data_IF_373540127590
#
_entry.id   IF_373540127590
#
_cell.length_a   1.000
_cell.length_b   1.000
_cell.length_c   1.000
_cell.angle_alpha   90.00
_cell.angle_beta   90.00
_cell.angle_gamma   90.00
#
_symmetry.space_group_name_H-M   'P 1'
#
loop_
_entity.id
_entity.type
_entity.pdbx_description
1 polymer ?
#
# COMPACT_ATOMS: atom_id res chain seq x y z
N UNK A 1 -1.43 -69.48 9.73
CA UNK A 1 0.51 -68.29 10.15
C UNK A 1 -0.30 -67.11 9.13
N UNK A 2 -0.39 -65.99 9.69
CA UNK A 2 -0.46 -64.48 8.81
C UNK A 2 -1.25 -63.62 8.00
N UNK A 3 -1.55 -63.05 9.44
CA UNK A 3 -2.86 -61.87 9.16
C UNK A 3 -1.57 -60.61 8.35
N UNK A 4 -2.10 -60.03 7.81
CA UNK A 4 -1.61 -58.59 7.27
C UNK A 4 -2.95 -57.54 7.67
N UNK A 5 -2.06 -56.84 8.41
CA UNK A 5 -2.97 -55.85 9.36
C UNK A 5 -2.20 -54.92 8.63
N UNK A 6 -2.97 -54.05 7.45
CA UNK A 6 -2.77 -52.92 6.66
C UNK A 6 -3.05 -51.43 7.68
N UNK A 7 -2.20 -50.73 8.05
CA UNK A 7 -2.56 -49.55 8.83
C UNK A 7 -2.78 -48.17 7.83
N UNK A 8 -4.05 -47.64 7.60
CA UNK A 8 -4.50 -46.57 7.21
C UNK A 8 -4.15 -45.41 7.94
N UNK A 9 -3.01 -44.74 7.07
CA UNK A 9 -2.65 -43.51 8.32
C UNK A 9 -3.21 -41.91 7.69
N UNK A 10 -3.97 -42.36 8.59
CA UNK A 10 -4.70 -40.47 8.47
C UNK A 10 -3.96 -39.57 7.98
N UNK A 11 -3.63 -38.32 7.01
CA UNK A 11 -2.91 -37.55 6.58
C UNK A 11 -3.89 -35.82 7.42
N UNK A 12 -3.38 -35.83 8.24
CA UNK A 12 -3.90 -34.77 8.91
C UNK A 12 -3.10 -33.83 8.12
N UNK A 13 -4.35 -33.19 7.06
CA UNK A 13 -4.24 -31.64 6.23
C UNK A 13 -4.06 -30.49 7.54
N UNK A 14 -2.93 -30.10 7.89
CA UNK A 14 -2.77 -29.15 8.42
C UNK A 14 -3.30 -27.62 7.69
N UNK A 15 -4.21 -26.91 7.65
CA UNK A 15 -4.86 -26.15 7.18
C UNK A 15 -3.86 -24.65 7.79
N UNK A 16 -3.12 -24.37 6.85
CA UNK A 16 -2.61 -22.77 7.48
C UNK A 16 -3.59 -21.65 7.80
N UNK A 17 -3.42 -21.50 8.64
CA UNK A 17 -4.55 -20.43 9.03
C UNK A 17 -3.70 -18.91 8.47
N UNK A 18 -4.26 -18.54 7.46
CA UNK A 18 -4.71 -17.25 6.82
C UNK A 18 -4.28 -16.44 8.18
N UNK A 19 -3.32 -15.47 7.73
CA UNK A 19 -3.66 -14.03 9.09
C UNK A 19 -4.60 -13.63 8.56
N UNK A 20 -5.75 -13.48 9.22
CA UNK A 20 -6.42 -12.73 9.42
C UNK A 20 -6.52 -11.36 9.66
N UNK A 21 -5.36 -10.75 9.84
CA UNK A 21 -4.72 -9.28 9.79
C UNK A 21 -3.91 -8.78 8.59
N UNK A 22 -3.49 -9.41 7.77
CA UNK A 22 -3.10 -8.64 6.44
C UNK A 22 -3.66 -7.30 6.17
N UNK A 23 -2.93 -6.42 5.82
CA UNK A 23 -4.05 -5.18 5.09
C UNK A 23 -4.70 -5.90 3.39
N UNK A 24 -5.63 -5.39 3.54
CA UNK A 24 -6.06 -5.30 1.51
C UNK A 24 -5.51 -4.57 1.05
N UNK A 25 -4.90 -3.43 1.53
CA UNK A 25 -4.38 -2.22 0.73
C UNK A 25 -3.36 -1.06 1.67
N UNK A 26 -2.24 -1.05 0.94
CA UNK A 26 -1.05 0.10 1.15
C UNK A 26 -1.12 1.29 0.65
N UNK A 27 -1.39 2.10 1.55
CA UNK A 27 -1.24 3.66 1.09
C UNK A 27 -0.24 4.35 1.37
N UNK A 28 0.84 4.23 0.62
CA UNK A 28 1.95 4.75 0.48
C UNK A 28 2.82 6.14 0.14
N UNK A 29 2.78 6.88 1.40
CA UNK A 29 3.36 8.03 1.20
C UNK A 29 4.98 8.15 1.22
N UNK A 30 5.24 9.17 -0.82
CA UNK A 30 6.70 9.30 -0.44
C UNK A 30 7.21 10.58 -0.03
N UNK A 31 7.94 10.44 0.93
CA UNK A 31 8.35 12.26 1.84
C UNK A 31 9.62 12.35 1.38
N UNK A 32 10.34 13.33 1.87
CA UNK A 32 11.38 13.89 2.32
C UNK A 32 11.29 14.85 3.06
N UNK A 33 12.30 15.66 4.15
CA UNK A 33 12.21 16.89 5.09
C UNK A 33 12.07 18.47 3.71
N UNK A 34 13.02 17.84 3.15
CA UNK A 34 13.15 19.34 1.93
C UNK A 34 11.81 19.60 1.07
N UNK A 35 11.27 18.60 1.35
CA UNK A 35 9.95 18.20 0.01
C UNK A 35 9.13 19.38 0.33
N UNK A 36 8.63 20.52 -0.44
CA UNK A 36 7.54 21.56 -0.63
C UNK A 36 6.17 21.52 0.22
N UNK A 37 5.71 20.03 -0.87
CA UNK A 37 4.71 20.16 -0.46
C UNK A 37 4.26 18.70 0.22
N UNK A 38 5.13 17.80 0.57
CA UNK A 38 4.81 17.10 1.89
C UNK A 38 4.02 17.02 2.73
N UNK A 39 4.22 18.25 3.98
CA UNK A 39 3.54 18.68 5.00
C UNK A 39 2.23 18.85 4.60
N UNK A 40 1.94 19.74 3.64
CA UNK A 40 0.72 19.70 3.17
C UNK A 40 -0.37 18.27 2.72
N UNK A 41 0.51 17.60 1.67
CA UNK A 41 -0.51 15.72 1.47
C UNK A 41 -0.16 15.48 3.06
N UNK A 42 0.95 15.23 3.51
CA UNK A 42 0.69 14.43 5.19
C UNK A 42 -0.65 14.51 5.82
N UNK A 43 -0.30 15.80 6.16
CA UNK A 43 -1.84 16.41 6.89
C UNK A 43 -3.48 15.95 6.03
N UNK A 44 -3.25 16.06 4.99
CA UNK A 44 -4.46 15.90 4.10
C UNK A 44 -5.00 14.01 4.39
N UNK A 45 -3.56 13.53 4.28
CA UNK A 45 -3.29 11.67 4.28
C UNK A 45 -3.90 11.72 5.55
N UNK A 46 -3.00 11.85 7.05
CA UNK A 46 -3.47 11.86 8.26
C UNK A 46 -5.41 12.00 8.49
N UNK A 47 -5.59 13.34 8.21
CA UNK A 47 -7.22 13.34 8.35
C UNK A 47 -8.37 12.13 7.67
N UNK A 48 -7.72 11.85 5.96
CA UNK A 48 -8.39 10.92 5.57
C UNK A 48 -8.12 9.40 6.33
N UNK A 49 -6.94 8.75 6.42
CA UNK A 49 -7.01 7.73 6.97
C UNK A 49 -7.66 7.50 8.24
N UNK A 50 -7.86 9.04 9.23
CA UNK A 50 -8.68 9.08 10.43
C UNK A 50 -10.32 8.71 10.05
N UNK A 51 -10.72 9.18 8.71
CA UNK A 51 -11.58 9.01 7.82
C UNK A 51 -12.15 7.66 7.54
N UNK A 52 -11.04 7.13 6.78
CA UNK A 52 -10.73 5.22 6.86
C UNK A 52 -11.53 4.59 7.76
N UNK A 53 -11.02 4.76 9.06
CA UNK A 53 -10.76 4.34 10.29
C UNK A 53 -10.44 2.68 10.27
N UNK A 54 -9.64 2.23 9.80
CA UNK A 54 -10.25 0.24 9.33
C UNK A 54 -8.90 -0.42 8.84
N UNK A 55 -8.55 -1.61 9.64
CA UNK A 55 -7.40 -2.60 9.93
C UNK A 55 -7.20 -3.20 8.43
N UNK A 56 -7.97 -2.40 7.57
CA UNK A 56 -8.13 -3.57 6.36
C UNK A 56 -6.71 -2.65 5.07
N UNK A 57 -6.31 -1.05 6.28
CA UNK A 57 -5.73 -0.33 5.37
C UNK A 57 -4.64 0.09 6.27
N UNK A 58 -3.54 0.03 5.61
CA UNK A 58 -2.66 0.08 6.68
C UNK A 58 -1.13 1.65 5.38
N UNK A 59 -0.76 2.54 5.98
CA UNK A 59 -0.27 3.22 5.59
C UNK A 59 1.45 3.18 5.85
N UNK A 60 1.87 3.05 4.89
CA UNK A 60 3.52 2.69 4.97
C UNK A 60 4.83 4.09 4.21
N UNK A 61 5.37 4.64 4.85
CA UNK A 61 6.02 5.82 4.67
C UNK A 61 7.43 5.48 4.19
N UNK A 62 7.51 5.97 2.49
CA UNK A 62 8.53 5.84 1.87
C UNK A 62 9.46 7.13 2.10
N UNK A 63 10.46 7.22 3.31
CA UNK A 63 11.46 8.32 3.51
C UNK A 63 12.71 8.59 2.50
N UNK A 64 12.97 9.30 2.23
CA UNK A 64 14.16 9.99 0.92
C UNK A 64 14.93 10.38 1.64
N UNK A 65 14.55 11.20 3.02
CA UNK A 65 15.69 12.22 3.63
C UNK A 65 16.83 12.14 3.03
N UNK A 66 17.28 11.03 4.37
CA UNK A 66 18.64 10.57 4.44
C UNK A 66 18.92 9.08 3.80
N UNK A 67 20.02 8.26 3.78
CA UNK A 67 20.74 7.06 3.83
C UNK A 67 20.18 6.35 4.62
N UNK A 68 20.29 6.64 5.68
CA UNK A 68 19.81 5.82 7.01
C UNK A 68 18.00 5.66 6.68
N UNK A 69 17.12 6.74 6.75
CA UNK A 69 15.79 6.54 6.11
C UNK A 69 15.13 5.87 5.00
N UNK A 70 16.18 6.21 3.85
CA UNK A 70 15.94 5.46 2.46
C UNK A 70 16.43 3.93 3.12
N UNK A 71 17.23 3.28 3.43
CA UNK A 71 17.46 2.00 3.69
C UNK A 71 16.39 1.67 4.73
N UNK A 72 16.08 1.69 5.54
CA UNK A 72 15.02 1.92 6.41
C UNK A 72 13.74 2.07 5.25
N UNK A 73 13.19 2.43 4.29
CA UNK A 73 12.41 2.39 3.55
C UNK A 73 12.85 1.26 2.35
N UNK A 74 13.72 0.76 2.45
CA UNK A 74 14.11 -0.39 1.30
C UNK A 74 13.09 -1.52 1.88
N UNK A 75 13.84 -1.89 3.46
CA UNK A 75 13.25 -2.86 4.04
C UNK A 75 11.67 -2.26 4.14
N UNK A 76 11.52 -2.06 4.90
CA UNK A 76 9.98 -1.71 4.75
C UNK A 76 9.04 -1.47 3.59
N UNK A 77 9.82 -1.47 2.80
CA UNK A 77 8.84 -1.85 1.16
C UNK A 77 9.07 -3.28 0.75
N UNK A 78 10.42 -3.97 1.48
CA UNK A 78 10.60 -5.35 1.23
C UNK A 78 9.66 -6.17 1.89
N UNK A 79 9.40 -6.06 3.08
CA UNK A 79 8.56 -6.42 4.48
C UNK A 79 6.93 -5.96 3.94
N UNK A 80 6.78 -5.53 3.05
CA UNK A 80 5.07 -5.31 3.09
C UNK A 80 5.22 -5.64 0.82
N UNK A 81 6.06 -6.21 0.33
CA UNK A 81 6.06 -6.70 -0.85
C UNK A 81 5.41 -5.30 -1.56
N UNK A 82 6.30 -4.26 -1.73
CA UNK A 82 5.93 -3.04 -2.34
C UNK A 82 7.36 -2.42 -3.32
N UNK A 83 8.00 -3.45 -3.35
CA UNK A 83 9.34 -3.13 -4.26
C UNK A 83 9.16 -2.59 -4.89
N UNK A 84 8.40 -3.19 -6.54
CA UNK A 84 8.28 -2.70 -7.52
C UNK A 84 8.30 -1.11 -7.08
N UNK A 85 6.92 -0.47 -6.11
CA UNK A 85 6.75 1.30 -6.54
C UNK A 85 7.59 1.86 -5.70
N UNK A 86 8.47 1.30 -4.81
CA UNK A 86 9.76 1.64 -4.12
C UNK A 86 10.73 2.20 -5.35
N UNK A 87 10.97 0.89 -5.87
CA UNK A 87 12.01 1.28 -7.05
C UNK A 87 11.70 1.95 -8.19
N UNK A 88 9.73 2.46 -8.10
CA UNK A 88 9.67 2.97 -9.21
C UNK A 88 9.92 4.73 -9.19
N UNK A 89 9.57 5.17 -8.07
CA UNK A 89 9.78 6.43 -7.36
C UNK A 89 10.49 6.70 -6.34
N UNK A 90 11.19 5.96 -5.69
CA UNK A 90 12.41 6.70 -5.01
C UNK A 90 12.81 7.40 -5.43
N UNK A 91 13.28 8.67 -4.57
CA UNK A 91 13.70 9.84 -4.75
C UNK A 91 12.20 11.05 -4.73
N UNK A 92 11.28 10.38 -5.41
CA UNK A 92 9.99 11.32 -5.94
C UNK A 92 9.31 11.21 -4.95
N UNK A 93 8.75 12.61 -4.25
CA UNK A 93 8.35 12.51 -2.66
C UNK A 93 6.86 13.82 -3.08
N UNK A 94 6.21 14.02 -2.41
CA UNK A 94 4.94 15.20 -2.14
C UNK A 94 3.50 14.25 -2.48
N UNK A 95 3.99 12.94 -2.81
CA UNK A 95 2.46 12.09 -3.28
C UNK A 95 2.29 11.08 -2.62
N UNK A 96 1.28 10.38 -2.47
CA UNK A 96 0.50 9.27 -2.02
C UNK A 96 0.41 8.09 -3.01
N UNK A 97 0.98 7.01 -3.20
CA UNK A 97 0.83 5.54 -4.26
C UNK A 97 -0.62 4.36 -3.18
N UNK A 98 -1.65 3.89 -3.94
CA UNK A 98 -3.09 3.11 -3.05
C UNK A 98 -2.55 1.89 -3.80
N UNK A 99 -2.00 1.14 -3.06
CA UNK A 99 -1.88 -0.83 -3.62
C UNK A 99 -2.52 -1.58 -3.19
N UNK A 100 -3.35 -2.47 -4.44
CA UNK A 100 -3.54 -3.96 -3.54
C UNK A 100 -2.68 -4.87 -3.08
N UNK A 101 -2.51 -5.02 -2.33
CA UNK A 101 -1.96 -5.64 -0.76
C UNK A 101 -1.07 -7.24 -1.81
N UNK A 102 -2.62 -8.04 -2.62
CA UNK A 102 -2.42 -9.39 -2.89
C UNK A 102 -1.63 -9.67 -4.25
N UNK A 103 -2.29 -8.49 -4.90
CA UNK A 103 -2.04 -8.00 -6.40
C UNK A 103 -0.40 -7.76 -6.52
N UNK A 104 -0.11 -6.65 -5.86
CA UNK A 104 0.44 -5.93 -5.76
C UNK A 104 0.79 -4.53 -7.26
N UNK A 105 -0.51 -4.39 -7.13
CA UNK A 105 -0.69 -3.46 -8.25
C UNK A 105 -1.17 -1.60 -7.76
N UNK A 106 -0.54 -0.88 -8.38
CA UNK A 106 -0.92 0.57 -7.86
C UNK A 106 -2.23 0.60 -8.60
N UNK A 107 -3.06 1.11 -7.41
CA UNK A 107 -4.43 1.60 -7.71
C UNK A 107 -4.88 2.77 -8.10
N UNK A 108 -3.96 3.27 -7.53
CA UNK A 108 -3.86 5.38 -8.37
C UNK A 108 -2.92 5.81 -6.96
N UNK A 109 -3.12 6.93 -7.52
CA UNK A 109 -2.05 8.20 -6.94
C UNK A 109 -2.88 9.59 -6.67
N UNK A 110 -2.23 9.88 -5.45
CA UNK A 110 -3.13 11.06 -4.62
C UNK A 110 -1.64 12.05 -4.38
N UNK A 111 -2.29 13.13 -4.41
CA UNK A 111 -1.08 14.76 -3.81
C UNK A 111 -2.25 15.50 -2.94
N UNK A 112 -1.34 16.67 -2.59
CA UNK A 112 -1.57 17.65 -1.73
C UNK A 112 -2.75 18.01 -2.46
N UNK A 113 -3.03 18.20 -3.93
CA UNK A 113 -4.13 18.79 -4.51
C UNK A 113 -5.85 17.88 -4.39
N UNK A 114 -5.64 17.10 -3.83
CA UNK A 114 -7.11 16.24 -3.44
C UNK A 114 -7.20 16.56 -2.26
N UNK A 115 -8.91 16.70 -2.13
CA UNK A 115 -9.40 16.75 -0.64
C UNK A 115 -8.98 15.52 0.38
N UNK A 116 -9.13 15.79 1.29
CA UNK A 116 -9.15 14.59 2.21
C UNK A 116 -10.13 13.46 2.16
N UNK A 117 -11.51 14.08 2.03
CA UNK A 117 -13.02 13.76 1.60
C UNK A 117 -12.82 12.45 0.51
N UNK A 118 -11.90 13.03 -0.44
CA UNK A 118 -11.45 12.34 -1.92
C UNK A 118 -10.70 11.45 -1.74
N UNK A 119 -9.47 11.80 -0.78
CA UNK A 119 -8.48 10.83 -0.52
C UNK A 119 -9.07 9.39 0.43
N UNK A 120 -9.84 9.78 1.45
CA UNK A 120 -10.71 8.97 2.25
C UNK A 120 -11.45 8.19 1.54
N UNK A 121 -12.69 8.24 0.51
CA UNK A 121 -13.44 7.65 -0.45
C UNK A 121 -12.80 7.00 -1.57
N UNK A 122 -11.62 7.45 -1.95
CA UNK A 122 -10.55 6.50 -3.12
C UNK A 122 -9.67 5.30 -2.11
N UNK A 123 -9.83 5.84 -0.96
CA UNK A 123 -8.52 5.05 -0.30
C UNK A 123 -10.16 3.70 0.32
N UNK A 124 -10.99 3.95 1.03
CA UNK A 124 -12.28 3.01 1.12
C UNK A 124 -12.63 2.21 -0.20
N UNK A 125 -12.78 3.00 -1.57
CA UNK A 125 -13.16 2.27 -2.48
C UNK A 125 -12.09 1.32 -2.68
N UNK A 126 -10.89 2.08 -2.87
CA UNK A 126 -9.70 0.44 -2.83
C UNK A 126 -9.90 -0.68 -1.95
N UNK A 127 -10.29 -0.08 -1.21
CA UNK A 127 -10.13 -1.14 -0.03
C UNK A 127 -11.66 -2.29 0.43
N UNK A 128 -12.40 -1.89 -0.38
CA UNK A 128 -13.73 -2.27 -0.76
C UNK A 128 -14.73 -2.07 0.51
N UNK A 129 -14.13 -0.70 1.01
CA UNK A 129 -15.22 -0.17 2.14
C UNK A 129 -16.15 0.62 1.65
N UNK A 130 -17.29 0.52 2.39
CA UNK A 130 -18.41 1.84 2.12
C UNK A 130 -17.69 2.83 1.94
N UNK A 131 -18.10 3.92 0.80
CA UNK A 131 -17.86 5.01 1.01
C UNK A 131 -18.61 5.83 1.56
N UNK A 132 -18.62 7.13 2.54
CA UNK A 132 -19.77 7.91 3.46
C UNK A 132 -20.53 8.73 2.20
N UNK A 133 -19.75 8.96 1.47
CA UNK A 133 -20.75 10.22 0.25
C UNK A 133 -20.74 9.69 -1.17
N UNK A 134 -21.43 9.90 -1.94
CA UNK A 134 -21.39 9.73 -3.70
C UNK A 134 -20.46 10.45 -4.32
N UNK A 135 -18.94 10.57 -3.82
CA UNK A 135 -18.22 11.05 -4.55
C UNK A 135 -17.73 10.63 -5.88
N UNK A 136 -17.70 11.38 -6.65
CA UNK A 136 -17.35 10.87 -8.73
C UNK A 136 -16.12 10.59 -8.37
N UNK A 137 -15.49 8.84 -8.24
CA UNK A 137 -14.31 8.50 -7.73
C UNK A 137 -13.64 8.16 -9.43
N UNK A 138 -13.77 9.41 -10.07
CA UNK A 138 -13.35 9.00 -11.57
C UNK A 138 -12.01 9.26 -11.49
N UNK A 139 -11.61 8.07 -12.08
CA UNK A 139 -10.37 6.86 -12.21
C UNK A 139 -9.63 7.64 -12.83
N UNK A 140 -10.07 8.49 -13.49
CA UNK A 140 -8.72 10.33 -14.47
C UNK A 140 -8.37 10.59 -13.58
N UNK A 141 -8.30 10.88 -12.00
CA UNK A 141 -8.19 11.94 -11.38
C UNK A 141 -7.25 11.67 -10.83
N UNK A 142 -6.95 10.26 -10.23
CA UNK A 142 -6.03 9.41 -9.18
C UNK A 142 -4.47 8.94 -10.15
N UNK A 143 -4.26 10.02 -10.83
CA UNK A 143 -2.72 9.85 -11.53
C UNK A 143 -1.82 10.04 -11.41
N UNK A 144 -0.82 8.37 -11.49
CA UNK A 144 0.29 8.45 -10.37
C UNK A 144 1.38 9.14 -11.32
N UNK A 145 2.22 9.83 -10.73
CA UNK A 145 3.23 10.51 -11.43
C UNK A 145 4.17 9.82 -12.48
N UNK A 146 5.07 10.24 -13.30
CA UNK A 146 5.56 9.72 -14.42
C UNK A 146 6.79 8.65 -13.29
N UNK A 147 7.24 7.54 -13.37
CA UNK A 147 8.30 7.04 -12.83
C UNK A 147 9.60 7.78 -12.66
N UNK A 148 10.15 7.85 -11.25
CA UNK A 148 11.26 8.45 -11.36
C UNK A 148 12.54 7.80 -12.14
N UNK A 149 12.50 6.68 -11.46
CA UNK A 149 13.34 5.96 -12.08
C UNK A 149 13.14 4.20 -13.35
N UNK A 150 13.14 4.57 -14.32
CA UNK A 150 13.04 4.04 -15.32
C UNK A 150 14.30 3.11 -15.47
N UNK A 151 13.82 1.59 -15.09
CA UNK A 151 15.05 0.65 -15.66
C UNK A 151 15.03 0.67 -16.84
N UNK A 152 16.21 1.00 -17.46
CA UNK A 152 16.86 1.72 -19.03
C UNK A 152 16.59 0.08 -20.09
N UNK A 153 16.83 -1.20 -19.11
CA UNK A 153 16.51 -2.54 -19.86
C UNK A 153 18.08 -2.30 -20.36
N UNK A 154 19.18 -3.47 -19.76
CA UNK A 154 20.22 -3.97 -20.22
C UNK A 154 19.52 -5.15 -20.49
#
# INVERSE_FOLDING_TARGET
>A
MKTLTALLGTAIFTMSAANAFAADVYVIKFRADDCQTCSVMENKLSTAMRLVNSAAVEEVTIDSTNAILWEKSAHTAFDRNVVPQFNKWIGKTGFVVVVDAKTQRTIGCMSSKDSENKMANFIKSAAGLPANHQVSNNSSQFRCPTAQNVDLGE
#
